data_IF_850695358699
#
_entry.id   IF_850695358699
#
_cell.length_a   1.000
_cell.length_b   1.000
_cell.length_c   1.000
_cell.angle_alpha   90.00
_cell.angle_beta   90.00
_cell.angle_gamma   90.00
#
_symmetry.space_group_name_H-M   'P 1'
#
loop_
_entity.id
_entity.type
_entity.pdbx_description
1 polymer ?
#
# COMPACT_ATOMS: atom_id res chain seq x y z
N UNK A 1 -8.78 7.26 6.62
CA UNK A 1 -9.13 7.15 5.53
C UNK A 1 -8.86 5.89 4.94
N UNK A 2 -9.39 5.41 4.22
CA UNK A 2 -8.63 3.61 3.55
C UNK A 2 -8.81 3.93 2.10
N UNK A 3 -7.75 4.19 1.72
CA UNK A 3 -7.31 4.14 -0.06
C UNK A 3 -7.28 2.59 -0.43
N UNK A 4 -8.58 2.08 -0.83
CA UNK A 4 -8.64 0.07 -1.21
C UNK A 4 -8.50 0.37 -2.71
N UNK A 5 -8.86 1.24 -3.61
CA UNK A 5 -9.14 0.92 -4.83
C UNK A 5 -8.19 0.41 -5.53
N UNK A 6 -8.40 -0.61 -6.27
CA UNK A 6 -7.06 -1.51 -6.82
C UNK A 6 -7.64 -2.11 -7.68
N UNK A 7 -6.87 -2.51 -8.78
CA UNK A 7 -6.79 -3.51 -10.14
C UNK A 7 -5.66 -3.83 -10.02
N UNK A 8 -6.08 -5.65 -10.57
CA UNK A 8 -4.60 -6.54 -10.70
C UNK A 8 -4.59 -7.19 -12.08
N UNK A 9 -4.75 -6.54 -13.57
CA UNK A 9 -4.40 -6.88 -14.50
C UNK A 9 -3.14 -7.58 -14.80
N UNK A 10 -3.36 -8.69 -14.88
CA UNK A 10 -1.97 -9.58 -15.23
C UNK A 10 -1.49 -9.89 -16.88
N UNK A 11 -0.41 -9.54 -17.10
CA UNK A 11 0.01 -10.14 -18.30
C UNK A 11 1.44 -9.88 -18.78
N UNK A 12 1.88 -10.31 -19.49
CA UNK A 12 3.34 -10.18 -19.82
C UNK A 12 3.20 -8.92 -21.11
N UNK A 13 4.67 -8.42 -20.59
CA UNK A 13 4.64 -7.02 -21.38
C UNK A 13 4.43 -6.57 -23.02
N UNK A 14 4.82 -8.48 -23.72
CA UNK A 14 4.85 -7.77 -25.01
C UNK A 14 3.20 -8.26 -25.61
N UNK A 15 2.41 -8.77 -24.76
CA UNK A 15 0.99 -9.26 -25.08
C UNK A 15 -0.09 -8.68 -24.31
N UNK A 16 0.56 -8.18 -23.02
CA UNK A 16 -0.57 -7.39 -22.19
C UNK A 16 -1.76 -6.02 -23.08
N UNK A 17 -2.84 -6.17 -23.29
CA UNK A 17 -3.47 -4.43 -24.01
C UNK A 17 -2.97 -3.63 -23.47
N UNK A 18 -2.39 -2.53 -23.94
CA UNK A 18 -1.77 -1.20 -23.55
C UNK A 18 -3.15 -0.25 -22.81
N UNK A 19 -4.11 -0.70 -22.75
CA UNK A 19 -5.66 0.19 -22.08
C UNK A 19 -5.29 -0.41 -21.10
N UNK A 20 -5.10 -1.73 -20.30
CA UNK A 20 -5.03 -2.27 -19.11
C UNK A 20 -3.91 -1.68 -18.30
N UNK A 21 -3.03 -0.75 -18.91
CA UNK A 21 -1.56 -0.26 -18.16
C UNK A 21 -2.22 1.07 -17.84
N UNK A 22 -2.78 1.91 -18.36
CA UNK A 22 -4.05 3.04 -18.51
C UNK A 22 -4.87 3.03 -17.28
N UNK A 23 -5.47 1.52 -17.98
CA UNK A 23 -6.41 1.62 -16.39
C UNK A 23 -6.12 1.07 -14.83
N UNK A 24 -4.88 0.69 -15.04
CA UNK A 24 -4.34 0.15 -13.56
C UNK A 24 -3.23 1.62 -13.06
N UNK A 25 -2.81 2.45 -14.01
CA UNK A 25 -2.16 3.48 -13.23
C UNK A 25 -3.19 4.88 -12.72
N UNK A 26 -4.61 4.47 -13.43
CA UNK A 26 -5.49 5.17 -12.90
C UNK A 26 -6.22 5.07 -11.96
N UNK A 27 -6.15 3.77 -11.61
CA UNK A 27 -7.17 3.21 -10.44
C UNK A 27 -6.17 3.34 -9.38
N UNK A 28 -4.97 2.66 -9.25
CA UNK A 28 -3.95 2.16 -8.10
C UNK A 28 -3.45 3.23 -7.89
N UNK A 29 -3.06 4.14 -8.48
CA UNK A 29 -2.03 5.44 -8.32
C UNK A 29 -2.49 6.68 -8.73
N UNK A 30 -3.12 7.32 -9.51
CA UNK A 30 -3.91 8.59 -9.53
C UNK A 30 -5.01 8.68 -8.47
N UNK A 31 -5.89 7.82 -8.56
CA UNK A 31 -7.40 7.62 -7.37
C UNK A 31 -6.57 7.70 -6.33
N UNK A 32 -5.68 6.72 -5.85
CA UNK A 32 -4.76 6.99 -4.60
C UNK A 32 -4.26 8.34 -4.12
N UNK A 33 -3.68 8.79 -5.59
CA UNK A 33 -3.11 10.60 -5.05
C UNK A 33 -4.10 11.54 -4.98
N UNK A 34 -5.40 11.51 -5.91
CA UNK A 34 -6.63 12.27 -5.61
C UNK A 34 -7.33 12.18 -4.08
N UNK A 35 -7.27 10.72 -3.51
CA UNK A 35 -8.26 10.12 -2.51
C UNK A 35 -7.26 11.05 -1.35
N UNK A 36 -5.76 10.70 -1.11
CA UNK A 36 -5.41 11.32 0.19
C UNK A 36 -4.98 13.02 -0.45
N UNK A 37 -5.37 13.57 -1.46
CA UNK A 37 -5.13 14.83 -1.19
C UNK A 37 -7.07 15.75 -0.83
N UNK A 38 -7.42 15.23 -1.06
CA UNK A 38 -9.10 15.20 -0.69
C UNK A 38 -9.42 15.14 0.78
N UNK A 39 -8.07 14.64 1.35
CA UNK A 39 -8.20 15.06 3.28
C UNK A 39 -7.18 15.27 3.67
N UNK A 40 -5.81 15.17 2.96
CA UNK A 40 -4.13 15.91 3.84
C UNK A 40 -4.49 16.87 4.54
N UNK A 41 -5.11 17.93 3.63
CA UNK A 41 -5.13 19.41 3.96
C UNK A 41 -6.08 19.58 5.38
N UNK A 42 -6.98 18.93 5.44
CA UNK A 42 -7.81 18.96 6.79
C UNK A 42 -7.43 18.30 7.84
N UNK A 43 -6.36 17.16 7.84
CA UNK A 43 -5.87 16.26 8.70
C UNK A 43 -4.86 17.06 9.22
N UNK A 44 -4.18 17.60 8.05
CA UNK A 44 -2.49 18.71 8.86
C UNK A 44 -3.31 20.02 9.55
N UNK A 45 -4.75 20.78 9.28
CA UNK A 45 -5.54 21.79 9.63
C UNK A 45 -5.62 21.38 11.21
N UNK A 46 -6.23 20.19 11.75
CA UNK A 46 -6.65 19.79 12.77
C UNK A 46 -5.60 19.09 13.74
N UNK A 47 -4.18 18.82 13.22
CA UNK A 47 -3.21 18.18 13.29
C UNK A 47 -3.43 16.75 14.21
N UNK A 48 -4.68 15.98 13.31
CA UNK A 48 -4.85 14.68 13.72
C UNK A 48 -5.53 13.86 12.53
N UNK A 49 -4.85 12.78 11.70
CA UNK A 49 -5.44 12.00 11.08
C UNK A 49 -4.34 10.57 11.11
N UNK A 50 -5.35 9.55 9.91
CA UNK A 50 -5.32 8.66 9.39
C UNK A 50 -5.32 8.32 8.03
N UNK A 51 -4.35 8.35 7.38
CA UNK A 51 -3.91 7.37 5.73
C UNK A 51 -4.15 5.93 6.17
N UNK A 52 -4.95 5.00 5.46
CA UNK A 52 -4.45 3.61 5.40
C UNK A 52 -4.01 3.59 3.68
N UNK A 53 -3.27 3.33 3.28
CA UNK A 53 -3.53 2.83 1.85
C UNK A 53 -3.11 1.31 1.82
N UNK A 54 -4.01 0.46 0.72
CA UNK A 54 -3.93 -0.98 0.52
C UNK A 54 -2.79 -1.26 -0.76
N UNK A 55 -1.67 -1.58 -0.42
CA UNK A 55 -0.63 -2.05 -1.56
C UNK A 55 -0.70 -3.34 -1.99
N UNK A 56 0.31 -3.76 -1.95
CA UNK A 56 0.40 -5.35 -2.35
C UNK A 56 1.88 -5.63 -2.23
N UNK A 57 2.57 -6.85 -1.53
CA UNK A 57 4.29 -7.64 -1.86
C UNK A 57 4.93 -7.30 -2.94
N UNK A 58 4.00 -7.19 -4.32
CA UNK A 58 3.94 -6.77 -5.57
C UNK A 58 4.73 -5.17 -5.80
N UNK A 59 4.59 -4.51 -4.42
CA UNK A 59 5.32 -2.89 -4.26
C UNK A 59 6.55 -3.21 -3.71
N UNK A 60 7.06 -3.93 -3.52
CA UNK A 60 8.68 -4.27 -3.05
C UNK A 60 9.25 -5.39 -3.46
N UNK A 61 8.28 -6.76 -4.18
CA UNK A 61 9.24 -7.49 -5.12
C UNK A 61 7.93 -7.82 -6.12
N UNK A 62 9.01 -8.43 -7.63
CA UNK A 62 8.25 -8.37 -8.52
C UNK A 62 8.05 -9.90 -8.74
N UNK A 63 7.06 -10.20 -9.63
CA UNK A 63 6.43 -11.14 -10.15
C UNK A 63 6.55 -11.57 -12.25
N UNK A 64 6.43 -13.14 -12.17
CA UNK A 64 6.14 -12.97 -13.61
C UNK A 64 4.87 -12.68 -14.33
N UNK A 65 4.70 -11.81 -15.48
CA UNK A 65 3.78 -11.32 -16.30
C UNK A 65 3.17 -10.22 -15.13
N UNK A 66 3.75 -9.62 -14.62
CA UNK A 66 3.08 -8.74 -13.62
C UNK A 66 3.30 -7.08 -13.59
N UNK A 67 4.39 -6.91 -14.56
CA UNK A 67 5.44 -5.52 -15.47
C UNK A 67 4.33 -4.33 -14.87
N UNK A 68 3.31 -3.92 -15.09
CA UNK A 68 2.49 -3.05 -14.97
C UNK A 68 1.60 -3.33 -13.77
N UNK A 69 1.42 -4.30 -12.86
CA UNK A 69 0.78 -4.01 -11.80
C UNK A 69 2.15 -3.89 -10.46
N UNK A 70 3.05 -4.86 -10.47
CA UNK A 70 4.12 -4.66 -9.74
C UNK A 70 4.74 -2.82 -10.07
N UNK A 71 5.00 -2.18 -11.14
CA UNK A 71 5.12 -0.92 -11.02
C UNK A 71 3.94 0.12 -10.54
N UNK A 72 2.43 -0.53 -10.89
CA UNK A 72 1.41 0.46 -9.71
C UNK A 72 1.99 0.53 -7.79
N UNK A 73 2.27 -0.94 -7.87
CA UNK A 73 2.32 -1.08 -6.33
C UNK A 73 3.70 -0.34 -5.88
N UNK A 74 4.77 -0.36 -6.66
CA UNK A 74 6.03 0.08 -6.57
C UNK A 74 5.77 1.60 -6.04
N UNK A 75 4.66 2.08 -7.20
CA UNK A 75 4.89 3.58 -7.04
C UNK A 75 3.60 4.05 -5.40
N UNK A 76 2.72 3.11 -5.31
CA UNK A 76 1.76 3.51 -4.18
C UNK A 76 2.86 3.24 -3.09
N UNK A 77 4.28 2.78 -2.84
CA UNK A 77 4.85 2.52 -2.01
C UNK A 77 5.97 3.69 -1.71
N UNK A 78 6.27 3.77 -2.53
CA UNK A 78 6.86 5.04 -2.87
C UNK A 78 6.57 6.73 -2.41
N UNK A 79 4.75 6.39 -2.89
CA UNK A 79 4.04 7.76 -2.88
C UNK A 79 3.39 8.03 -1.29
N UNK A 80 3.86 6.29 -1.13
CA UNK A 80 3.10 6.67 1.04
C UNK A 80 3.99 6.98 1.88
N UNK A 81 5.13 6.54 1.60
CA UNK A 81 6.62 6.48 2.27
C UNK A 81 6.52 8.14 1.99
N UNK A 82 6.55 8.56 0.89
CA UNK A 82 7.09 10.17 0.64
C UNK A 82 6.27 11.15 1.82
N UNK A 83 4.62 10.85 1.51
CA UNK A 83 3.52 11.10 2.04
C UNK A 83 3.57 11.61 3.78
N UNK A 84 4.27 10.38 4.13
CA UNK A 84 4.68 10.23 5.91
C UNK A 84 5.53 11.20 5.73
N UNK A 85 6.86 11.11 5.52
CA UNK A 85 7.73 11.74 5.75
C UNK A 85 7.13 13.29 5.63
N UNK A 86 6.45 14.10 4.42
CA UNK A 86 5.67 15.11 4.71
C UNK A 86 5.19 15.65 5.68
N UNK A 87 4.66 14.88 6.44
CA UNK A 87 3.12 15.07 7.85
C UNK A 87 4.14 14.39 8.99
N UNK A 88 5.48 14.25 8.99
CA UNK A 88 6.09 13.70 10.40
C UNK A 88 6.23 13.61 11.31
N UNK A 89 6.45 15.36 11.47
CA UNK A 89 6.22 16.25 12.29
C UNK A 89 4.35 16.51 12.85
N UNK A 90 3.50 16.03 12.68
CA UNK A 90 2.72 16.25 12.95
C UNK A 90 1.71 14.88 13.26
N UNK A 91 0.62 14.97 14.07
CA UNK A 91 -0.03 13.66 14.70
C UNK A 91 -0.94 13.12 13.80
N UNK A 92 -0.52 13.45 12.36
CA UNK A 92 -1.04 12.61 10.86
C UNK A 92 -0.35 11.43 10.49
N UNK A 93 -0.92 10.18 10.08
CA UNK A 93 -0.24 8.75 10.47
C UNK A 93 -0.79 8.56 9.26
N UNK A 94 0.04 8.25 8.02
CA UNK A 94 0.06 7.50 6.84
C UNK A 94 1.06 6.07 7.01
N UNK A 95 0.29 4.91 6.62
CA UNK A 95 0.34 3.82 6.64
C UNK A 95 -0.10 2.75 5.57
N UNK A 96 1.29 2.07 4.97
CA UNK A 96 0.77 0.95 4.02
C UNK A 96 0.79 -0.25 4.48
N UNK A 97 -0.55 -0.83 3.94
CA UNK A 97 -0.83 -2.74 3.63
C UNK A 97 -0.43 -2.97 2.93
N UNK A 98 0.82 -3.94 2.99
CA UNK A 98 1.05 -5.10 1.54
C UNK A 98 0.88 -6.49 1.68
N UNK A 99 -0.30 -6.80 1.02
CA UNK A 99 -0.64 -7.86 1.12
C UNK A 99 -0.01 -9.01 0.55
N UNK A 100 0.52 -10.40 1.26
CA UNK A 100 0.94 -11.50 0.03
C UNK A 100 -0.15 -12.83 0.45
N UNK A 101 0.04 -13.46 -0.56
CA UNK A 101 -0.38 -15.15 -0.18
C UNK A 101 0.17 -15.75 -0.34
N UNK A 102 0.36 -16.58 0.39
CA UNK A 102 1.70 -17.80 0.39
C UNK A 102 0.87 -19.15 -0.37
N UNK A 103 -0.39 -19.62 0.74
CA UNK A 103 -1.04 -20.70 0.49
C UNK A 103 -2.18 -20.49 1.19
N UNK A 104 -3.62 -21.65 0.93
CA UNK A 104 -4.56 -21.03 0.88
C UNK A 104 -5.57 -20.88 1.76
N UNK A 105 -4.58 -21.34 3.05
CA UNK A 105 -4.89 -20.65 4.50
C UNK A 105 -4.40 -19.38 5.22
N UNK A 106 -3.22 -18.80 4.80
CA UNK A 106 -2.47 -17.52 5.51
C UNK A 106 -2.50 -16.46 4.17
N UNK A 107 -2.80 -15.64 4.97
CA UNK A 107 -2.88 -13.87 4.04
C UNK A 107 -1.43 -13.58 5.08
N UNK A 108 -0.37 -12.80 4.75
CA UNK A 108 0.87 -11.93 5.54
C UNK A 108 0.18 -10.68 5.05
N UNK A 109 -0.13 -9.85 6.28
CA UNK A 109 -0.05 -8.50 6.00
C UNK A 109 1.26 -7.87 6.33
N UNK A 110 1.78 -7.33 5.70
CA UNK A 110 3.16 -6.07 5.56
C UNK A 110 2.33 -4.67 6.38
N UNK A 111 2.57 -4.50 7.16
CA UNK A 111 2.41 -3.36 7.91
C UNK A 111 3.47 -2.15 8.27
N UNK A 112 3.63 -1.43 7.39
CA UNK A 112 4.68 -0.42 7.90
C UNK A 112 4.08 0.13 8.87
N UNK A 113 4.14 0.55 10.28
CA UNK A 113 3.81 1.70 11.08
C UNK A 113 5.34 1.94 11.74
N UNK A 114 5.77 3.60 10.77
CA UNK A 114 6.36 4.54 11.75
C UNK A 114 5.82 5.00 12.51
N UNK A 115 5.99 4.75 13.78
CA UNK A 115 5.71 5.47 14.98
C UNK A 115 7.22 6.46 15.42
N UNK A 116 6.71 7.55 15.11
CA UNK A 116 7.90 8.44 15.79
C UNK A 116 9.58 8.14 15.80
N UNK A 117 10.23 7.91 14.76
CA UNK A 117 11.70 7.69 14.59
C UNK A 117 12.12 6.14 14.87
N UNK A 118 11.24 5.36 14.28
CA UNK A 118 11.97 3.81 14.24
C UNK A 118 11.05 2.98 13.17
N UNK A 119 11.96 2.70 11.87
CA UNK A 119 11.37 2.32 10.72
C UNK A 119 10.74 1.18 11.45
N UNK A 120 9.38 0.45 11.81
CA UNK A 120 9.48 -0.32 12.67
C UNK A 120 8.30 -1.29 11.62
N UNK A 121 8.78 -2.44 11.36
CA UNK A 121 8.21 -3.34 9.88
C UNK A 121 7.61 -4.14 11.01
N UNK A 122 6.14 -3.94 10.83
CA UNK A 122 5.43 -4.98 11.51
C UNK A 122 4.43 -6.17 10.83
N UNK A 123 5.18 -7.57 10.44
CA UNK A 123 4.46 -8.60 9.79
C UNK A 123 3.16 -8.65 9.96
N UNK A 124 1.83 -8.60 10.52
CA UNK A 124 0.90 -9.19 11.05
C UNK A 124 0.54 -10.41 9.63
N UNK A 125 0.69 -11.47 10.72
CA UNK A 125 0.49 -13.26 10.39
C UNK A 125 -1.19 -12.95 10.71
N UNK A 126 -2.12 -13.20 9.31
CA UNK A 126 -3.41 -13.66 9.81
C UNK A 126 -3.43 -14.87 9.10
N UNK A 127 -3.94 -16.22 9.99
CA UNK A 127 -4.80 -17.34 9.27
C UNK A 127 -6.30 -17.36 9.24
N UNK A 128 -7.13 -18.15 8.62
CA UNK A 128 -8.15 -18.25 8.15
C UNK A 128 -9.21 -18.35 9.57
N UNK A 129 -8.41 -18.82 11.00
CA UNK A 129 -9.01 -18.60 11.88
C UNK A 129 -9.20 -17.34 12.83
N UNK A 130 -8.56 -16.24 11.70
CA UNK A 130 -8.60 -14.57 13.06
C UNK A 130 -7.56 -15.02 13.70
N UNK A 131 -6.68 -16.23 14.36
CA UNK A 131 -5.72 -15.98 14.91
C UNK A 131 -4.47 -14.65 14.73
N UNK A 132 -4.28 -14.10 15.16
CA UNK A 132 -3.09 -13.07 15.23
C UNK A 132 -1.87 -13.22 15.98
N UNK A 133 -0.69 -13.96 15.60
CA UNK A 133 0.37 -13.89 16.42
C UNK A 133 1.09 -12.44 15.43
N UNK A 134 0.93 -11.76 15.77
CA UNK A 134 1.71 -10.50 15.47
C UNK A 134 2.98 -10.54 16.12
N UNK A 135 4.21 -10.49 14.81
CA UNK A 135 5.22 -10.64 15.21
C UNK A 135 6.11 -9.73 14.54
N UNK A 136 6.39 -8.85 15.58
CA UNK A 136 7.28 -7.44 15.01
C UNK A 136 8.71 -8.06 14.86
N UNK A 137 8.99 -7.60 13.68
CA UNK A 137 10.52 -7.98 13.23
C UNK A 137 10.73 -6.84 13.00
N UNK A 138 12.14 -5.81 14.52
CA UNK A 138 11.69 -4.28 14.26
C UNK A 138 13.24 -4.39 13.18
#
# INVERSE_FOLDING_TARGET
MINNAGMMLLGQIDTQPAEEFKTMFDINVIALLNGMQAVLALMKARNTGTIINISSIAGRKTFGAHAAYCGTKFAVHAITENVREEVAMLDVRVIIIAPYYLDKSVIYLYLIICELNIPAFIILLCDRNNEIPCLLIG
#
